data_IF_278382607184
#
_entry.id   IF_278382607184
#
_cell.length_a   1.000
_cell.length_b   1.000
_cell.length_c   1.000
_cell.angle_alpha   90.00
_cell.angle_beta   90.00
_cell.angle_gamma   90.00
#
_symmetry.space_group_name_H-M   'P 1'
#
loop_
_entity.id
_entity.type
_entity.pdbx_description
1 polymer ?
#
# COMPACT_ATOMS: atom_id res chain seq x y z
N UNK A 1 -33.65 -1.33 46.26
CA UNK A 1 -32.81 -3.17 46.03
C UNK A 1 -33.80 -3.46 44.92
N UNK A 2 -32.45 -3.34 43.79
CA UNK A 2 -33.25 -4.49 42.53
C UNK A 2 -31.68 -4.44 41.28
N UNK A 3 -31.36 -5.67 41.47
CA UNK A 3 -30.38 -6.42 40.32
C UNK A 3 -29.67 -6.15 39.31
N UNK A 4 -29.55 -4.65 39.24
CA UNK A 4 -29.04 -3.96 38.05
C UNK A 4 -27.16 -3.36 37.99
N UNK A 5 -26.75 -3.86 39.57
CA UNK A 5 -25.63 -3.51 39.76
C UNK A 5 -24.40 -4.68 40.09
N UNK A 6 -25.38 -5.64 39.36
CA UNK A 6 -24.45 -7.09 39.99
C UNK A 6 -23.45 -7.37 39.32
N UNK A 7 -23.72 -7.36 37.92
CA UNK A 7 -22.73 -8.21 36.61
C UNK A 7 -21.46 -7.34 36.02
N UNK A 8 -21.20 -5.86 36.76
CA UNK A 8 -20.13 -5.27 36.26
C UNK A 8 -18.83 -5.34 37.14
N UNK A 9 -18.68 -6.22 38.03
CA UNK A 9 -17.67 -6.85 38.62
C UNK A 9 -16.41 -8.07 38.53
N UNK A 10 -17.01 -8.89 37.57
CA UNK A 10 -16.31 -10.31 36.85
C UNK A 10 -15.58 -10.26 36.23
N UNK A 11 -15.48 -9.01 35.09
CA UNK A 11 -14.50 -8.94 33.51
C UNK A 11 -13.40 -8.39 34.06
N UNK A 12 -12.98 -8.29 35.27
CA UNK A 12 -11.20 -7.23 35.82
C UNK A 12 -9.96 -7.86 35.71
N UNK A 13 -10.17 -9.08 35.67
CA UNK A 13 -8.72 -10.22 35.68
C UNK A 13 -8.91 -11.60 34.59
N UNK A 14 -8.44 -11.41 33.94
CA UNK A 14 -7.27 -11.89 33.77
C UNK A 14 -5.65 -11.96 32.77
N UNK A 15 -4.36 -12.09 33.00
CA UNK A 15 -3.15 -12.43 32.19
C UNK A 15 -2.52 -11.65 31.72
N UNK A 16 -2.15 -11.02 32.53
CA UNK A 16 -0.44 -10.77 32.32
C UNK A 16 -0.05 -11.53 31.54
N UNK A 17 0.64 -11.43 30.46
CA UNK A 17 1.68 -12.44 29.43
C UNK A 17 2.66 -11.68 29.74
N UNK A 18 4.26 -11.92 29.93
CA UNK A 18 5.22 -11.73 29.96
C UNK A 18 5.97 -12.47 28.65
N UNK A 19 6.36 -12.12 27.57
CA UNK A 19 6.96 -12.39 26.48
C UNK A 19 8.25 -11.81 26.72
N UNK A 20 9.03 -12.33 27.47
CA UNK A 20 10.89 -12.38 27.25
C UNK A 20 11.16 -12.50 25.77
N UNK A 21 11.77 -11.90 25.22
CA UNK A 21 12.19 -11.83 23.47
C UNK A 21 13.64 -11.63 23.58
N UNK A 22 14.93 -12.70 23.59
CA UNK A 22 15.70 -12.56 23.90
C UNK A 22 15.88 -12.86 21.98
N UNK A 23 16.60 -11.89 21.54
CA UNK A 23 17.12 -12.48 20.09
C UNK A 23 18.53 -11.66 19.54
N UNK A 24 19.46 -12.70 19.24
CA UNK A 24 20.79 -12.09 19.60
C UNK A 24 20.96 -11.31 18.10
N UNK A 25 21.92 -10.36 18.20
CA UNK A 25 22.72 -10.11 16.97
C UNK A 25 23.65 -10.78 16.34
N UNK A 26 23.40 -11.07 15.48
CA UNK A 26 24.88 -11.45 14.35
C UNK A 26 25.48 -10.28 13.64
N UNK A 27 26.62 -9.44 13.62
CA UNK A 27 27.11 -9.09 12.75
C UNK A 27 27.00 -8.82 11.59
N UNK A 28 26.99 -8.46 10.44
CA UNK A 28 27.33 -8.95 9.35
C UNK A 28 28.39 -7.85 9.02
N UNK A 29 29.10 -8.25 8.89
CA UNK A 29 30.46 -7.08 7.74
C UNK A 29 29.93 -6.35 6.70
N UNK A 30 30.46 -5.30 6.77
CA UNK A 30 29.97 -4.41 5.30
C UNK A 30 31.55 -4.37 4.42
N UNK A 31 31.26 -4.99 3.01
CA UNK A 31 32.62 -4.88 2.96
C UNK A 31 32.82 -4.01 1.78
N UNK A 32 34.31 -2.84 2.54
CA UNK A 32 34.62 -1.72 1.65
C UNK A 32 35.52 -2.45 0.37
N UNK A 33 35.32 -1.83 -0.61
CA UNK A 33 35.91 -1.68 -1.95
C UNK A 33 35.28 -0.99 -3.29
N UNK A 34 35.47 0.01 -3.42
CA UNK A 34 37.01 0.86 -3.43
C UNK A 34 37.29 0.22 -4.75
N UNK A 35 37.12 1.50 -6.07
CA UNK A 35 38.11 1.98 -6.66
C UNK A 35 37.44 3.04 -8.05
N UNK A 36 37.72 4.07 -8.37
CA UNK A 36 37.90 4.87 -8.90
C UNK A 36 37.44 4.63 -10.30
N UNK A 37 37.51 5.50 -11.09
CA UNK A 37 37.94 6.05 -12.13
C UNK A 37 36.85 5.86 -13.75
N UNK A 38 36.83 7.14 -14.09
CA UNK A 38 36.94 7.45 -15.80
C UNK A 38 35.57 7.25 -16.76
N UNK A 39 34.99 8.38 -16.76
CA UNK A 39 34.63 9.20 -17.81
C UNK A 39 35.30 8.44 -19.42
N UNK A 40 33.88 8.48 -19.89
CA UNK A 40 33.92 8.50 -21.95
C UNK A 40 32.70 8.35 -22.43
N UNK A 41 31.32 9.70 -22.37
CA UNK A 41 31.37 10.43 -23.15
C UNK A 41 30.23 9.60 -24.59
N UNK A 42 29.44 10.61 -24.83
CA UNK A 42 28.78 10.71 -26.37
C UNK A 42 28.18 9.95 -27.48
N UNK A 43 27.16 8.96 -27.34
CA UNK A 43 26.09 9.59 -28.17
C UNK A 43 24.72 8.98 -28.12
N UNK A 44 23.80 9.98 -28.14
CA UNK A 44 22.18 9.53 -28.19
C UNK A 44 21.98 9.22 -29.83
N UNK A 45 21.75 8.06 -29.95
CA UNK A 45 21.58 7.49 -30.88
C UNK A 45 20.35 7.60 -31.18
N UNK A 46 19.91 8.73 -32.10
CA UNK A 46 18.43 9.04 -32.47
C UNK A 46 17.89 8.12 -33.75
N UNK A 47 17.26 7.29 -33.18
CA UNK A 47 16.23 5.95 -34.05
C UNK A 47 15.13 6.82 -34.25
N UNK A 48 15.24 7.40 -35.51
CA UNK A 48 14.17 8.05 -36.53
C UNK A 48 12.84 6.50 -36.71
N UNK A 49 11.89 6.90 -35.73
CA UNK A 49 10.67 5.76 -35.80
C UNK A 49 9.55 6.46 -37.02
N UNK A 50 9.41 5.76 -37.68
CA UNK A 50 8.43 5.53 -38.95
C UNK A 50 7.12 6.29 -38.08
N UNK A 51 6.45 7.58 -38.66
CA UNK A 51 5.12 7.59 -38.06
C UNK A 51 4.05 6.65 -39.33
N UNK A 52 3.58 5.54 -38.64
CA UNK A 52 2.25 5.06 -38.80
C UNK A 52 1.41 5.34 -37.67
N UNK A 53 0.30 6.83 -38.83
CA UNK A 53 -0.20 7.11 -38.33
C UNK A 53 -1.77 6.58 -38.45
N UNK A 54 -1.95 5.41 -37.04
CA UNK A 54 -3.47 4.89 -37.06
C UNK A 54 -4.30 6.33 -35.85
N UNK A 55 -4.97 6.73 -36.54
CA UNK A 55 -5.69 7.90 -35.44
C UNK A 55 -7.24 6.82 -34.86
N UNK A 56 -6.64 5.62 -34.16
CA UNK A 56 -7.27 5.65 -33.60
C UNK A 56 -7.84 6.00 -32.23
N UNK A 57 -8.12 7.11 -31.83
CA UNK A 57 -9.18 7.82 -31.12
C UNK A 57 -8.46 7.86 -29.44
N UNK A 58 -7.36 8.17 -29.42
CA UNK A 58 -6.75 7.80 -28.04
C UNK A 58 -7.69 9.11 -27.35
N UNK A 59 -9.24 9.00 -27.33
CA UNK A 59 -9.82 9.48 -26.58
C UNK A 59 -9.45 9.71 -24.71
N UNK A 60 -8.38 10.97 -24.90
CA UNK A 60 -7.89 11.09 -23.05
C UNK A 60 -9.15 10.54 -22.41
N UNK A 61 -9.52 9.78 -21.93
CA UNK A 61 -11.02 9.42 -21.03
C UNK A 61 -10.26 10.01 -20.18
N UNK A 62 -10.68 11.29 -19.63
CA UNK A 62 -10.81 12.11 -18.49
C UNK A 62 -11.66 12.03 -17.32
N UNK A 63 -10.83 10.74 -16.97
CA UNK A 63 -11.47 9.90 -15.38
C UNK A 63 -11.66 11.08 -14.50
N UNK A 64 -12.36 11.10 -13.51
CA UNK A 64 -12.27 11.94 -12.42
C UNK A 64 -11.41 11.91 -11.34
N UNK A 65 -10.76 12.36 -10.64
CA UNK A 65 -9.65 12.40 -9.89
C UNK A 65 -10.40 11.14 -8.45
N UNK A 66 -11.48 11.12 -8.44
CA UNK A 66 -12.37 10.57 -7.25
C UNK A 66 -12.96 9.17 -7.74
N UNK A 67 -13.03 9.05 -8.87
CA UNK A 67 -12.74 7.83 -9.91
C UNK A 67 -12.42 7.01 -10.45
N UNK A 68 -10.95 7.83 -10.20
CA UNK A 68 -9.62 6.67 -10.31
C UNK A 68 -9.65 6.57 -9.45
N UNK A 69 -9.84 7.50 -8.19
CA UNK A 69 -8.98 6.86 -6.77
C UNK A 69 -10.01 5.45 -6.05
N UNK A 70 -11.22 5.98 -6.87
CA UNK A 70 -12.01 4.63 -6.58
C UNK A 70 -11.59 3.47 -6.82
N UNK A 71 -11.21 3.27 -8.01
CA UNK A 71 -11.11 2.36 -9.08
C UNK A 71 -9.64 1.44 -8.41
N UNK A 72 -8.86 2.53 -8.09
CA UNK A 72 -7.54 1.93 -7.58
C UNK A 72 -7.49 1.30 -6.19
N UNK A 73 -8.42 1.51 -5.15
CA UNK A 73 -8.48 1.53 -4.16
C UNK A 73 -9.38 -0.06 -4.04
N UNK A 74 -10.37 0.04 -5.05
CA UNK A 74 -11.10 -1.33 -4.80
C UNK A 74 -10.29 -2.20 -5.80
N UNK A 75 -9.36 -1.82 -6.69
CA UNK A 75 -8.48 -3.06 -7.23
C UNK A 75 -7.37 -3.37 -6.73
N UNK A 76 -6.63 -2.47 -5.51
CA UNK A 76 -5.93 -3.04 -4.23
C UNK A 76 -6.33 -3.99 -3.27
N UNK A 77 -7.70 -3.59 -2.85
CA UNK A 77 -8.76 -4.67 -2.12
C UNK A 77 -8.98 -5.80 -2.62
N UNK A 78 -9.40 -6.14 -4.03
CA UNK A 78 -9.31 -6.79 -4.96
C UNK A 78 -7.72 -8.02 -4.49
N UNK A 79 -6.74 -7.63 -4.88
CA UNK A 79 -5.48 -8.03 -4.36
C UNK A 79 -5.49 -8.39 -3.60
N UNK A 80 -5.47 -7.73 -2.57
CA UNK A 80 -5.76 -8.03 -0.81
C UNK A 80 -6.31 -9.79 -0.51
N UNK A 81 -7.88 -9.47 -0.74
CA UNK A 81 -8.24 -10.34 -0.66
C UNK A 81 -8.06 -11.66 -1.45
N UNK A 82 -7.65 -11.41 -3.17
CA UNK A 82 -6.99 -13.01 -3.21
C UNK A 82 -5.98 -13.15 -2.73
N UNK A 83 -4.53 -12.68 -2.69
CA UNK A 83 -3.68 -12.87 -1.43
C UNK A 83 -3.76 -13.51 -0.24
N UNK A 84 -5.00 -13.14 0.30
CA UNK A 84 -5.57 -13.78 1.89
C UNK A 84 -5.95 -15.53 1.42
N UNK A 85 -6.76 -15.66 0.10
CA UNK A 85 -7.57 -16.46 -0.09
C UNK A 85 -6.08 -17.75 -0.34
N UNK A 86 -5.03 -17.07 -1.23
CA UNK A 86 -4.37 -18.10 -1.65
C UNK A 86 -3.22 -18.63 -0.84
N UNK A 87 -2.72 -17.21 -0.23
CA UNK A 87 -1.45 -17.11 0.52
C UNK A 87 -1.44 -17.25 1.92
N UNK A 88 -2.73 -16.81 2.23
CA UNK A 88 -3.36 -16.45 4.34
C UNK A 88 -2.76 -15.09 4.78
N UNK A 89 -3.04 -15.08 5.46
CA UNK A 89 -2.42 -13.56 6.20
C UNK A 89 -0.91 -12.88 6.49
N UNK A 90 -0.72 -14.19 6.80
CA UNK A 90 0.77 -14.01 7.72
C UNK A 90 2.35 -13.55 6.07
N UNK A 91 1.90 -13.54 4.96
CA UNK A 91 3.20 -13.56 3.90
C UNK A 91 3.07 -12.15 3.82
N UNK A 92 4.09 -12.16 3.69
CA UNK A 92 4.95 -10.72 3.10
C UNK A 92 4.23 -9.78 2.37
N UNK A 93 3.56 -11.04 0.97
CA UNK A 93 3.00 -10.35 -0.18
C UNK A 93 1.30 -9.77 0.54
N UNK A 94 0.50 -10.65 1.28
CA UNK A 94 -0.68 -10.37 1.95
C UNK A 94 -0.38 -9.06 2.55
N UNK A 95 0.51 -8.77 2.97
CA UNK A 95 1.00 -7.84 4.25
C UNK A 95 0.54 -6.16 3.46
N UNK A 96 1.83 -6.47 2.39
CA UNK A 96 2.29 -5.69 1.49
C UNK A 96 1.02 -4.74 0.62
N UNK A 97 0.06 -5.82 0.47
CA UNK A 97 -1.45 -5.82 -0.24
C UNK A 97 -2.32 -4.87 0.37
N UNK A 98 -1.86 -5.43 1.67
CA UNK A 98 -3.09 -4.65 2.79
C UNK A 98 -2.69 -3.36 3.35
N UNK A 99 -1.51 -3.46 3.33
CA UNK A 99 -0.80 -1.50 3.39
C UNK A 99 -0.67 -1.03 2.37
N UNK A 100 -1.02 -1.34 0.60
CA UNK A 100 -1.37 -0.30 -0.22
C UNK A 100 -2.63 -0.65 -0.11
N UNK A 101 -3.92 -1.65 -0.21
CA UNK A 101 -5.05 -1.14 0.01
C UNK A 101 -5.39 0.08 0.99
N UNK A 102 -4.92 -0.10 2.08
CA UNK A 102 -5.10 0.74 3.29
C UNK A 102 -4.97 2.40 2.86
N UNK A 103 -3.73 2.39 2.22
CA UNK A 103 -3.07 3.81 1.68
C UNK A 103 -4.22 4.43 0.59
N UNK A 104 -4.30 3.51 0.11
CA UNK A 104 -5.48 3.90 -1.45
C UNK A 104 -7.39 4.41 -1.03
N UNK A 105 -7.42 3.26 0.29
CA UNK A 105 -8.48 4.01 0.92
C UNK A 105 -8.77 5.37 1.23
N UNK A 106 -7.44 5.59 2.25
CA UNK A 106 -7.44 6.70 2.88
C UNK A 106 -7.52 8.22 1.71
N UNK A 107 -6.64 7.39 0.36
CA UNK A 107 -6.27 8.75 -0.51
C UNK A 107 -8.19 9.03 -0.61
N UNK A 108 -8.94 7.93 -1.23
CA UNK A 108 -10.23 7.78 -1.96
C UNK A 108 -11.38 8.24 -0.62
N UNK A 109 -10.92 8.24 0.72
CA UNK A 109 -11.61 9.12 1.45
C UNK A 109 -11.41 10.70 1.54
N UNK A 110 -10.06 10.85 1.60
CA UNK A 110 -9.71 12.57 1.89
C UNK A 110 -10.95 13.28 0.36
N UNK A 111 -10.45 12.49 -0.73
CA UNK A 111 -11.53 13.12 -2.18
C UNK A 111 -12.93 13.24 -2.14
N UNK A 112 -13.33 12.08 -1.31
CA UNK A 112 -14.84 12.03 -0.78
C UNK A 112 -15.04 13.25 0.25
N UNK A 113 -14.19 13.25 1.23
CA UNK A 113 -14.71 14.73 1.97
C UNK A 113 -14.28 15.63 1.04
N UNK A 114 -13.49 16.00 0.38
CA UNK A 114 -12.92 17.43 -0.41
C UNK A 114 -13.91 17.66 -1.22
N UNK A 115 -14.48 16.48 -2.17
CA UNK A 115 -15.85 17.00 -2.75
C UNK A 115 -17.08 17.28 -2.14
N UNK A 116 -17.53 16.79 -0.87
CA UNK A 116 -18.62 16.79 -0.38
C UNK A 116 -18.72 18.16 0.55
N UNK A 117 -17.78 18.78 0.34
CA UNK A 117 -17.25 20.42 1.13
C UNK A 117 -17.37 21.26 0.10
N UNK A 118 -16.95 20.88 -1.20
CA UNK A 118 -17.93 21.87 -2.18
C UNK A 118 -19.27 22.24 -2.98
N UNK A 119 -20.25 21.19 -2.32
CA UNK A 119 -21.38 21.13 -2.57
C UNK A 119 -22.18 22.22 -1.57
N UNK A 120 -21.26 22.60 -0.81
CA UNK A 120 -22.37 23.85 0.86
C UNK A 120 -21.49 25.04 0.08
#
# INVERSE_FOLDING_TARGET
MSHQTRNIVVFFALAAVAITGCSQNPDLSRPQTGSDSRLLSSDPVQMTTVETSNPTTTRAIKISPLEYAQKEYLEAYNEYVRLLRESGPQTIDTLQALALYQKKYQIYQMLVKADGDKGQ
#
